data_IF_898650272691
#
_entry.id   IF_898650272691
#
_cell.length_a   1.000
_cell.length_b   1.000
_cell.length_c   1.000
_cell.angle_alpha   90.00
_cell.angle_beta   90.00
_cell.angle_gamma   90.00
#
_symmetry.space_group_name_H-M   'P 1'
#
loop_
_entity.id
_entity.type
_entity.pdbx_description
1 polymer ?
#
# COMPACT_ATOMS: atom_id res chain seq x y z
N UNK A 1 3.44 -49.30 46.79
CA UNK A 1 3.47 -48.43 45.73
C UNK A 1 4.82 -48.04 45.69
N UNK A 2 5.66 -48.54 44.55
CA UNK A 2 6.80 -48.89 44.17
C UNK A 2 7.11 -47.33 43.73
N UNK A 3 7.88 -46.66 44.04
CA UNK A 3 8.73 -45.01 43.47
C UNK A 3 9.77 -45.60 42.93
N UNK A 4 9.66 -45.31 41.55
CA UNK A 4 10.67 -45.61 40.08
C UNK A 4 11.74 -44.67 40.71
N UNK A 5 12.85 -44.70 41.36
CA UNK A 5 14.06 -44.10 41.62
C UNK A 5 14.82 -43.41 40.00
N UNK A 6 14.51 -42.41 39.41
CA UNK A 6 15.06 -41.69 38.23
C UNK A 6 16.37 -41.64 37.89
N UNK A 7 17.02 -42.24 37.27
CA UNK A 7 18.08 -43.24 37.09
C UNK A 7 19.13 -42.08 36.78
N UNK A 8 20.21 -42.00 36.85
CA UNK A 8 21.50 -41.06 36.53
C UNK A 8 21.29 -40.31 35.16
N UNK A 9 21.19 -41.33 33.97
CA UNK A 9 20.70 -41.34 32.66
C UNK A 9 19.63 -40.10 32.38
N UNK A 10 18.32 -40.84 33.03
CA UNK A 10 17.27 -40.11 32.94
C UNK A 10 17.28 -38.22 33.34
N UNK A 11 18.37 -38.16 34.67
CA UNK A 11 18.59 -37.18 34.86
C UNK A 11 19.69 -35.90 34.10
N UNK A 12 19.98 -36.84 32.96
CA UNK A 12 20.93 -36.47 32.40
C UNK A 12 20.35 -35.88 30.79
N UNK A 13 19.46 -36.75 31.01
CA UNK A 13 18.92 -36.48 29.69
C UNK A 13 17.81 -35.11 29.67
N UNK A 14 17.15 -35.16 30.96
CA UNK A 14 16.43 -33.75 31.57
C UNK A 14 17.16 -32.70 31.47
N UNK A 15 18.34 -32.37 32.07
CA UNK A 15 19.01 -31.83 32.07
C UNK A 15 19.26 -31.33 30.40
N UNK A 16 19.58 -31.80 29.89
CA UNK A 16 19.88 -31.41 28.46
C UNK A 16 18.50 -31.02 27.25
N UNK A 17 17.28 -31.80 27.72
CA UNK A 17 16.34 -31.27 27.24
C UNK A 17 15.94 -29.77 27.57
N UNK A 18 16.25 -29.83 29.12
CA UNK A 18 15.83 -28.10 29.60
C UNK A 18 16.83 -27.22 29.10
N UNK A 19 17.97 -27.30 28.92
CA UNK A 19 18.88 -26.76 28.18
C UNK A 19 18.54 -25.84 26.82
N UNK A 20 18.32 -27.10 26.47
CA UNK A 20 17.61 -27.42 24.86
C UNK A 20 16.42 -26.13 24.55
N UNK A 21 15.06 -26.28 25.54
CA UNK A 21 14.44 -25.80 25.55
C UNK A 21 14.18 -24.31 26.14
N UNK A 22 15.59 -24.05 27.06
CA UNK A 22 15.84 -22.89 27.18
C UNK A 22 16.19 -21.57 25.99
N UNK A 23 17.44 -22.41 25.48
CA UNK A 23 17.78 -22.03 24.03
C UNK A 23 17.30 -21.86 23.22
N UNK A 24 15.89 -22.72 22.83
CA UNK A 24 15.10 -22.56 21.59
C UNK A 24 14.29 -21.54 22.24
N UNK A 25 13.74 -21.31 23.34
CA UNK A 25 12.63 -20.06 23.97
C UNK A 25 13.29 -18.56 23.81
N UNK A 26 14.58 -18.74 24.18
CA UNK A 26 15.58 -17.57 24.10
C UNK A 26 15.73 -17.30 22.55
N UNK A 27 15.69 -17.96 21.50
CA UNK A 27 15.59 -17.59 19.92
C UNK A 27 14.09 -17.68 19.50
N UNK A 28 13.43 -17.89 20.25
CA UNK A 28 11.99 -17.87 19.81
C UNK A 28 11.86 -16.15 19.90
N UNK A 29 12.15 -16.00 21.33
CA UNK A 29 11.56 -14.74 21.63
C UNK A 29 12.67 -13.53 21.08
N UNK A 30 14.06 -13.71 20.29
CA UNK A 30 15.19 -12.96 20.03
C UNK A 30 14.05 -12.80 18.55
N UNK A 31 13.54 -13.85 17.74
CA UNK A 31 13.00 -13.42 16.37
C UNK A 31 11.79 -13.19 16.30
N UNK A 32 10.58 -13.22 17.32
CA UNK A 32 9.53 -12.35 17.94
C UNK A 32 9.67 -10.86 18.07
N UNK A 33 10.73 -10.79 19.03
CA UNK A 33 11.43 -9.56 19.42
C UNK A 33 12.03 -8.65 17.88
N UNK A 34 12.58 -9.56 17.48
CA UNK A 34 12.96 -8.66 15.66
C UNK A 34 11.66 -8.35 14.77
N UNK A 35 10.73 -9.09 14.64
CA UNK A 35 9.63 -8.89 13.76
C UNK A 35 8.70 -7.73 14.15
N UNK A 36 8.56 -7.56 15.73
CA UNK A 36 7.71 -6.67 16.28
C UNK A 36 8.49 -5.22 16.36
N UNK A 37 10.25 -5.43 16.29
CA UNK A 37 10.95 -3.83 15.92
C UNK A 37 10.88 -3.80 14.47
N UNK A 38 10.87 -4.57 13.80
CA UNK A 38 10.66 -4.95 12.01
C UNK A 38 8.83 -4.26 12.36
N UNK A 39 8.15 -4.68 12.73
CA UNK A 39 6.99 -4.35 12.40
C UNK A 39 6.58 -3.11 13.07
N UNK A 40 7.16 -2.52 14.14
CA UNK A 40 6.57 -1.43 14.96
C UNK A 40 7.34 0.05 14.97
N UNK A 41 9.01 -0.02 14.69
CA UNK A 41 9.88 0.69 14.96
C UNK A 41 10.65 1.05 13.76
N UNK A 42 10.37 -0.19 12.87
CA UNK A 42 11.10 0.27 11.36
C UNK A 42 10.22 1.58 10.38
N UNK A 43 10.98 2.45 10.08
CA UNK A 43 10.65 3.51 9.56
C UNK A 43 9.78 3.21 8.87
N UNK A 44 8.32 3.32 8.31
CA UNK A 44 7.46 3.22 7.03
C UNK A 44 8.77 3.83 5.87
N UNK A 45 8.43 3.51 4.81
CA UNK A 45 8.94 4.29 3.23
C UNK A 45 8.63 5.72 3.72
N UNK A 46 9.31 6.21 3.46
CA UNK A 46 8.95 8.02 3.22
C UNK A 46 7.42 8.46 2.26
N UNK A 47 6.29 8.99 2.48
CA UNK A 47 5.80 9.71 1.92
C UNK A 47 6.36 10.49 0.71
N UNK A 48 6.36 10.17 -0.21
CA UNK A 48 6.88 11.02 -1.58
C UNK A 48 5.28 11.80 -2.31
N UNK A 49 4.30 11.41 -1.38
CA UNK A 49 3.14 12.14 -2.34
C UNK A 49 3.47 13.69 -2.39
N UNK A 50 3.46 14.80 -3.32
CA UNK A 50 3.19 15.94 -3.90
C UNK A 50 2.59 16.80 -3.04
N UNK A 51 2.40 17.25 -1.77
CA UNK A 51 2.00 17.85 -0.79
C UNK A 51 0.65 19.23 -1.25
N UNK A 52 1.13 19.67 -2.39
CA UNK A 52 0.01 20.36 -3.42
C UNK A 52 -0.90 19.60 -3.70
N UNK A 53 -1.76 18.68 -3.84
CA UNK A 53 -2.53 17.59 -4.11
C UNK A 53 -3.94 17.99 -2.68
N UNK A 54 -3.28 18.04 -1.67
CA UNK A 54 -3.99 18.58 -0.25
C UNK A 54 -4.56 20.06 -1.01
N UNK A 55 -3.73 20.77 -0.98
CA UNK A 55 -4.19 22.03 -0.86
C UNK A 55 -5.35 22.83 -1.12
N UNK A 56 -6.35 22.03 -2.36
CA UNK A 56 -7.84 22.21 -3.10
C UNK A 56 -8.11 21.11 -2.67
N UNK A 57 -9.59 21.52 -2.41
CA UNK A 57 -10.60 20.83 -2.45
C UNK A 57 -10.93 19.98 -4.34
N UNK A 58 -10.33 18.70 -4.69
CA UNK A 58 -10.86 18.03 -5.59
C UNK A 58 -12.35 17.87 -6.20
N UNK A 59 -13.09 18.03 -5.18
CA UNK A 59 -14.57 18.64 -5.96
C UNK A 59 -14.74 19.88 -6.84
N UNK A 60 -13.78 20.40 -6.80
CA UNK A 60 -13.81 22.16 -7.61
C UNK A 60 -13.20 21.78 -9.15
N UNK A 61 -12.70 20.39 -9.43
CA UNK A 61 -12.25 20.10 -10.77
C UNK A 61 -13.58 19.73 -11.69
N UNK A 62 -13.33 20.15 -13.08
CA UNK A 62 -14.34 19.66 -13.82
C UNK A 62 -13.52 18.67 -14.69
N UNK A 63 -14.29 17.65 -14.49
CA UNK A 63 -14.15 15.63 -14.40
C UNK A 63 -14.39 15.63 -16.08
N UNK A 64 -14.96 16.59 -16.68
CA UNK A 64 -15.24 16.69 -17.93
C UNK A 64 -14.11 17.10 -19.13
N UNK A 65 -13.08 17.62 -18.34
CA UNK A 65 -12.15 18.44 -19.03
C UNK A 65 -11.14 17.99 -18.55
N UNK A 66 -11.04 16.65 -19.21
CA UNK A 66 -9.85 15.70 -18.94
C UNK A 66 -8.27 16.80 -19.95
N UNK A 67 -7.03 16.60 -19.41
CA UNK A 67 -6.12 16.72 -19.87
C UNK A 67 -5.54 15.97 -21.06
N UNK A 68 -4.80 16.31 -21.98
CA UNK A 68 -4.61 15.87 -22.85
C UNK A 68 -3.46 15.19 -23.08
N UNK A 69 -3.58 13.87 -23.33
CA UNK A 69 -2.40 13.09 -23.24
C UNK A 69 -1.55 12.92 -24.64
N UNK A 70 -1.15 13.71 -24.99
CA UNK A 70 -0.35 14.19 -26.31
C UNK A 70 1.53 14.16 -26.12
N UNK A 71 1.87 13.92 -24.70
CA UNK A 71 3.30 13.54 -24.54
C UNK A 71 3.89 14.97 -24.69
N UNK A 72 3.25 15.85 -24.26
CA UNK A 72 4.03 17.49 -24.63
C UNK A 72 4.65 18.00 -23.04
N UNK A 73 3.70 17.55 -21.69
CA UNK A 73 4.43 17.64 -20.66
C UNK A 73 5.18 16.49 -19.48
N UNK A 74 4.36 16.39 -18.73
CA UNK A 74 5.09 15.60 -17.65
C UNK A 74 4.88 14.44 -18.21
N UNK A 75 5.89 12.93 -18.20
CA UNK A 75 5.66 11.62 -18.31
C UNK A 75 5.22 11.18 -16.85
N UNK A 76 4.71 9.90 -16.76
CA UNK A 76 4.06 8.84 -15.09
C UNK A 76 5.25 9.06 -13.98
N UNK A 77 6.50 8.53 -14.55
CA UNK A 77 7.53 8.54 -13.53
C UNK A 77 7.99 10.04 -13.47
N UNK A 78 7.54 11.08 -13.96
CA UNK A 78 8.05 13.04 -13.58
C UNK A 78 7.30 13.11 -12.24
N UNK A 79 5.99 12.45 -11.90
CA UNK A 79 5.11 12.64 -10.81
C UNK A 79 5.19 11.41 -9.86
N UNK A 80 6.14 12.02 -8.22
CA UNK A 80 5.74 11.18 -7.42
C UNK A 80 4.90 10.37 -6.81
N UNK A 81 4.67 8.91 -6.40
CA UNK A 81 4.37 8.26 -6.14
C UNK A 81 2.99 8.67 -5.06
N UNK A 82 1.69 9.32 -4.98
CA UNK A 82 1.02 9.41 -3.85
C UNK A 82 0.40 8.43 -2.61
N UNK A 83 0.44 8.56 -1.58
CA UNK A 83 -0.18 8.09 -0.54
C UNK A 83 -1.29 8.28 0.06
N UNK A 84 -2.09 7.68 0.49
CA UNK A 84 -3.10 8.09 1.49
C UNK A 84 -2.63 9.40 3.25
N UNK A 85 -3.50 10.02 3.16
CA UNK A 85 -2.14 10.62 4.23
C UNK A 85 -2.92 9.85 5.61
N UNK A 86 -1.95 9.89 6.16
CA UNK A 86 -2.66 8.74 7.55
C UNK A 86 -3.85 7.65 7.32
N UNK A 87 -4.69 7.36 7.91
CA UNK A 87 -5.22 5.95 7.64
C UNK A 87 -6.65 6.55 6.57
N UNK A 88 -6.91 7.78 6.24
CA UNK A 88 -8.21 8.56 4.85
C UNK A 88 -7.72 10.03 4.76
N UNK A 89 -7.87 10.23 4.03
CA UNK A 89 -8.21 11.52 3.20
C UNK A 89 -9.35 12.61 4.11
N UNK A 90 -9.23 13.52 4.23
CA UNK A 90 -11.06 14.24 4.76
C UNK A 90 -11.46 15.15 3.71
N UNK A 91 -10.78 15.60 3.07
CA UNK A 91 -10.60 16.84 1.40
C UNK A 91 -10.45 15.80 0.89
N UNK A 92 -10.81 15.44 -0.76
CA UNK A 92 -10.62 15.39 -1.89
C UNK A 92 -9.59 15.61 -2.41
N UNK A 93 -8.90 15.31 -2.59
CA UNK A 93 -7.43 15.69 -3.06
C UNK A 93 -7.25 15.94 -4.43
N UNK A 94 -6.54 17.27 -4.97
CA UNK A 94 -6.62 17.00 -6.28
C UNK A 94 -5.82 16.38 -7.28
N UNK A 95 -6.12 16.15 -8.56
CA UNK A 95 -5.57 14.95 -9.22
C UNK A 95 -4.39 14.51 -9.25
N UNK A 96 -3.73 13.73 -8.86
CA UNK A 96 -2.68 13.23 -9.19
C UNK A 96 -1.84 13.06 -10.45
N UNK A 97 -2.50 12.89 -11.16
CA UNK A 97 -2.15 12.54 -13.13
C UNK A 97 -2.00 14.24 -13.09
N UNK A 98 -2.17 15.41 -12.66
CA UNK A 98 -3.30 15.94 -13.33
C UNK A 98 -2.04 17.30 -14.47
N UNK A 99 -0.72 17.47 -14.00
CA UNK A 99 0.36 17.51 -15.23
C UNK A 99 0.80 16.78 -15.75
N UNK A 100 0.14 14.76 -16.09
CA UNK A 100 0.79 14.47 -16.58
C UNK A 100 -0.42 14.28 -18.17
N UNK A 101 0.77 13.93 -18.97
CA UNK A 101 0.51 14.23 -20.34
C UNK A 101 0.81 12.62 -21.56
N UNK A 102 1.87 11.53 -20.79
CA UNK A 102 2.17 10.80 -21.41
C UNK A 102 0.70 9.84 -22.05
N UNK A 103 0.80 9.65 -23.37
CA UNK A 103 -0.20 8.87 -24.16
C UNK A 103 -0.27 7.33 -23.80
N UNK A 104 -1.61 7.05 -23.14
CA UNK A 104 -1.69 5.57 -23.24
C UNK A 104 -1.33 4.78 -24.38
N UNK A 105 -1.08 3.30 -23.76
CA UNK A 105 -0.63 2.37 -25.07
C UNK A 105 -1.74 2.14 -26.08
N UNK A 106 -1.48 1.79 -27.04
CA UNK A 106 -2.51 1.61 -28.39
C UNK A 106 -3.77 0.10 -27.97
N UNK A 107 -4.43 0.52 -27.85
CA UNK A 107 -5.88 -0.30 -27.50
C UNK A 107 -6.17 -0.53 -26.02
N UNK A 108 -5.82 0.49 -25.20
CA UNK A 108 -6.11 0.77 -24.02
C UNK A 108 -7.32 1.63 -23.96
N UNK A 109 -8.24 1.42 -23.13
CA UNK A 109 -9.56 2.17 -22.65
C UNK A 109 -8.53 3.33 -22.01
N UNK A 110 -9.06 4.55 -22.24
CA UNK A 110 -9.28 5.41 -21.55
C UNK A 110 -10.65 5.40 -20.81
N UNK A 111 -10.45 5.31 -19.21
CA UNK A 111 -11.20 5.24 -18.15
C UNK A 111 -11.30 6.40 -17.32
N UNK A 112 -10.81 7.40 -17.51
CA UNK A 112 -10.19 8.57 -16.71
C UNK A 112 -11.47 9.14 -16.69
N UNK A 113 -11.58 10.23 -15.72
CA UNK A 113 -12.96 10.83 -14.85
C UNK A 113 -13.60 10.49 -14.08
N UNK A 114 -14.78 10.71 -13.38
CA UNK A 114 -15.37 10.54 -11.79
C UNK A 114 -16.61 9.07 -12.49
N UNK A 115 -16.54 8.58 -11.85
CA UNK A 115 -17.42 7.41 -11.90
C UNK A 115 -18.14 7.34 -11.08
N UNK A 116 -19.46 7.16 -11.31
CA UNK A 116 -20.73 6.76 -10.26
C UNK A 116 -21.20 5.47 -10.50
N UNK A 117 -21.23 4.76 -9.35
CA UNK A 117 -22.14 3.35 -9.17
C UNK A 117 -23.34 3.45 -9.15
N UNK A 118 -24.12 3.20 -10.72
CA UNK A 118 -25.66 3.00 -10.71
C UNK A 118 -26.22 1.46 -10.56
N UNK A 119 -24.97 0.54 -10.67
CA UNK A 119 -25.80 -1.00 -10.26
C UNK A 119 -24.39 -1.37 -9.54
N UNK A 120 -24.60 -2.52 -8.70
CA UNK A 120 -23.92 -3.16 -7.96
C UNK A 120 -23.75 -2.53 -6.40
N UNK A 121 -22.40 -1.56 -6.47
CA UNK A 121 -22.71 -0.79 -5.40
C UNK A 121 -23.04 0.58 -5.97
N UNK A 122 -24.35 1.01 -5.90
CA UNK A 122 -24.85 2.25 -6.02
C UNK A 122 -24.72 3.03 -4.96
N UNK A 123 -24.16 4.32 -5.29
CA UNK A 123 -24.06 5.28 -5.02
C UNK A 123 -22.46 5.92 -4.90
N UNK A 124 -21.51 4.19 -5.19
CA UNK A 124 -20.32 4.39 -4.87
C UNK A 124 -19.48 5.61 -5.97
N UNK A 125 -18.28 6.38 -5.16
CA UNK A 125 -18.00 7.24 -6.26
C UNK A 125 -16.59 6.99 -6.46
N UNK A 126 -16.03 6.88 -7.58
CA UNK A 126 -14.34 7.12 -7.69
C UNK A 126 -14.02 8.11 -8.79
N UNK A 127 -12.99 8.56 -8.64
CA UNK A 127 -12.27 9.18 -9.66
C UNK A 127 -11.25 8.60 -9.92
N UNK A 128 -11.02 8.26 -11.70
CA UNK A 128 -9.99 7.49 -12.06
C UNK A 128 -8.87 8.33 -13.04
N UNK A 129 -7.72 8.43 -12.85
CA UNK A 129 -6.68 8.72 -13.29
C UNK A 129 -5.68 8.30 -14.42
N UNK A 130 -5.85 8.06 -15.21
CA UNK A 130 -4.37 7.29 -16.10
C UNK A 130 -3.15 8.31 -16.74
N UNK A 131 -2.58 7.78 -17.03
CA UNK A 131 -0.86 8.74 -18.05
C UNK A 131 -0.63 7.39 -17.66
N UNK A 132 0.41 7.47 -19.72
CA UNK A 132 1.22 6.08 -20.06
C UNK A 132 0.70 4.82 -18.86
N UNK A 133 1.63 4.19 -18.06
CA UNK A 133 1.10 3.38 -17.63
C UNK A 133 0.77 3.32 -15.93
N UNK A 134 0.72 4.26 -15.57
CA UNK A 134 -0.24 4.58 -14.33
C UNK A 134 -1.50 4.87 -14.35
N UNK A 135 -1.77 4.48 -13.18
CA UNK A 135 -3.25 4.51 -13.19
C UNK A 135 -3.49 4.83 -11.39
N UNK A 136 -4.63 5.76 -11.25
CA UNK A 136 -4.62 6.53 -9.67
C UNK A 136 -6.06 6.37 -9.40
N UNK A 137 -6.93 5.86 -8.59
CA UNK A 137 -7.88 5.54 -8.16
C UNK A 137 -8.25 6.14 -6.87
N UNK A 138 -9.06 7.10 -6.50
CA UNK A 138 -9.06 7.90 -5.56
C UNK A 138 -10.98 7.74 -4.72
N UNK A 139 -11.00 7.07 -4.14
CA UNK A 139 -12.48 6.32 -3.65
C UNK A 139 -12.58 6.56 -2.53
N UNK A 140 -13.77 6.62 -1.51
CA UNK A 140 -13.75 6.53 0.52
C UNK A 140 -12.69 6.32 1.04
N UNK A 141 -11.79 7.74 0.74
CA UNK A 141 -10.62 7.96 1.64
C UNK A 141 -9.46 7.84 0.97
N UNK A 142 -9.26 6.68 0.40
CA UNK A 142 -8.29 6.00 -0.31
C UNK A 142 -7.66 6.45 -1.46
N UNK A 143 -6.53 6.80 -1.71
CA UNK A 143 -5.69 6.85 -3.18
C UNK A 143 -5.22 5.70 -3.39
N UNK A 144 -5.56 5.01 -4.38
CA UNK A 144 -4.96 3.72 -5.00
C UNK A 144 -3.68 4.26 -6.14
N UNK A 145 -2.54 4.22 -5.77
CA UNK A 145 -1.86 4.92 -6.98
C UNK A 145 -1.14 3.57 -7.37
N UNK A 146 -0.71 3.04 -8.44
CA UNK A 146 -0.11 1.84 -9.11
C UNK A 146 0.24 1.62 -10.46
N UNK A 147 0.96 0.92 -10.68
CA UNK A 147 1.15 0.76 -12.29
C UNK A 147 0.70 -0.43 -12.89
N UNK A 148 0.41 -0.64 -14.23
CA UNK A 148 -0.27 -1.80 -15.03
C UNK A 148 0.88 -2.26 -15.89
N UNK A 149 1.80 -2.12 -15.16
CA UNK A 149 2.99 -3.27 -16.18
C UNK A 149 2.86 -4.64 -15.46
N UNK A 150 2.32 -5.64 -14.54
CA UNK A 150 1.96 -6.61 -14.55
C UNK A 150 3.34 -7.49 -13.09
N UNK A 151 3.65 -6.43 -12.40
CA UNK A 151 5.00 -6.35 -11.18
C UNK A 151 4.28 -6.07 -10.05
N UNK A 152 4.08 -7.29 -9.24
CA UNK A 152 4.08 -7.07 -7.58
C UNK A 152 4.70 -5.69 -7.04
N UNK A 153 5.62 -5.61 -7.59
CA UNK A 153 6.69 -3.90 -6.98
C UNK A 153 5.68 -2.85 -7.41
N UNK A 154 5.31 -2.88 -8.19
CA UNK A 154 4.47 -1.55 -8.78
C UNK A 154 2.82 -1.16 -8.69
N UNK A 155 2.41 -2.81 -8.06
CA UNK A 155 0.90 -2.65 -7.99
C UNK A 155 0.01 -2.25 -7.25
N UNK A 156 -0.99 -2.08 -6.90
CA UNK A 156 -2.07 -1.32 -5.72
C UNK A 156 -1.61 -2.21 -4.68
N UNK A 157 -0.64 -1.84 -3.59
CA UNK A 157 -0.67 -1.81 -2.45
C UNK A 157 -0.76 -1.22 -0.98
N UNK A 158 -2.43 -1.38 -1.03
CA UNK A 158 -3.15 -0.72 0.45
C UNK A 158 -3.53 -1.22 0.96
N UNK A 159 -2.31 -0.52 2.39
CA UNK A 159 -2.93 -1.21 3.76
C UNK A 159 -4.14 -0.77 4.08
N UNK A 160 -5.20 -1.01 4.16
CA UNK A 160 -6.25 -1.03 5.16
C UNK A 160 -6.16 -0.44 6.41
N UNK A 161 -7.12 0.35 7.37
CA UNK A 161 -6.45 0.61 8.28
C UNK A 161 -7.36 -0.33 9.43
#
# INVERSE_FOLDING_TARGET
MSFRSIGSGDRALIKIILRLTKWLLGFVAFLVGGLLVYAFLLPRPPDTTNPAIFLQDGRSVNYCDLPELDGSGKSADDIPKAYTPGCSYTTIPMPVLAECTEPLAAGVVDMRGLWLGVSGRVGHLERIEQCGNRVVVTAFGIIHDFRVDGTLKNGARDVGA
#
